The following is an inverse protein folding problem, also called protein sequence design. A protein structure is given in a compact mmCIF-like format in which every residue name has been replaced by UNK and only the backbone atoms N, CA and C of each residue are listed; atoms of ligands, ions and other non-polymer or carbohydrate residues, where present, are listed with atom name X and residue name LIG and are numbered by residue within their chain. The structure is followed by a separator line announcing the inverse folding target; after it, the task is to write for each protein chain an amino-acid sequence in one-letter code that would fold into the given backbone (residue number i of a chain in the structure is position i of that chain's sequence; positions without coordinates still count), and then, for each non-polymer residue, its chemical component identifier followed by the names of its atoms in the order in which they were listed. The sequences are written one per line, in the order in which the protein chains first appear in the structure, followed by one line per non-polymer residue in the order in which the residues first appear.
data_IF_864798244700
#
_entry.id   IF_864798244700
#
_cell.length_a   1.000
_cell.length_b   1.000
_cell.length_c   1.000
_cell.angle_alpha   90.00
_cell.angle_beta   90.00
_cell.angle_gamma   90.00
#
_symmetry.space_group_name_H-M   'P 1'
#
loop_
_entity.id
_entity.type
_entity.pdbx_description
1 polymer ?
#
# COMPACT_ATOMS: atom_id res chain seq x y z
N UNK A 1 4.47 -3.70 -7.36
CA UNK A 1 3.40 -3.97 -6.38
C UNK A 1 2.54 -5.04 -7.25
N UNK A 2 2.25 -5.92 -6.96
CA UNK A 2 1.22 -7.00 -7.53
C UNK A 2 0.36 -6.62 -6.96
N UNK A 3 -1.08 -6.52 -6.89
CA UNK A 3 -2.63 -6.21 -6.76
C UNK A 3 -3.37 -6.82 -7.22
N UNK A 4 -4.42 -6.92 -6.55
CA UNK A 4 -6.18 -6.83 -7.42
C UNK A 4 -6.76 -5.85 -6.71
N UNK A 5 -7.48 -5.06 -7.36
CA UNK A 5 -8.54 -3.96 -7.27
C UNK A 5 -9.34 -3.91 -7.49
N UNK A 6 -10.37 -4.13 -6.25
CA UNK A 6 -11.84 -4.34 -7.19
C UNK A 6 -12.78 -3.06 -6.43
N UNK A 7 -13.24 -2.42 -7.34
CA UNK A 7 -14.56 -0.89 -7.27
C UNK A 7 -15.82 -1.41 -6.51
N UNK A 8 -15.64 -0.67 -5.43
CA UNK A 8 -16.68 -0.64 -4.56
C UNK A 8 -17.88 0.52 -4.97
N UNK A 9 -17.60 1.16 -5.79
CA UNK A 9 -18.58 2.17 -6.28
C UNK A 9 -18.20 2.98 -6.62
N UNK A 10 -18.54 4.16 -7.68
CA UNK A 10 -18.10 5.57 -7.75
C UNK A 10 -17.12 5.95 -7.28
N UNK A 11 -15.91 6.54 -7.97
CA UNK A 11 -14.51 6.90 -7.18
C UNK A 11 -14.19 6.36 -5.58
N UNK A 12 -14.41 4.86 -5.63
CA UNK A 12 -14.28 3.85 -4.68
C UNK A 12 -13.92 2.53 -4.97
N UNK A 13 -12.92 2.33 -4.23
CA UNK A 13 -12.48 0.67 -4.41
C UNK A 13 -11.62 -0.26 -2.92
N UNK A 14 -11.29 -1.41 -3.03
CA UNK A 14 -10.42 -2.04 -2.08
C UNK A 14 -9.54 -2.88 -2.94
N UNK A 15 -8.24 -3.09 -2.25
CA UNK A 15 -7.26 -3.50 -3.22
C UNK A 15 -6.89 -4.56 -1.95
N UNK A 16 -6.03 -5.25 -2.25
CA UNK A 16 -5.44 -6.24 -1.96
C UNK A 16 -3.94 -6.74 -2.21
N UNK A 17 -2.65 -7.27 -1.83
CA UNK A 17 -1.58 -7.45 -3.14
C UNK A 17 -0.60 -7.85 -2.33
N UNK A 18 0.65 -7.64 -2.87
CA UNK A 18 2.16 -7.35 -2.43
C UNK A 18 2.74 -6.41 -2.85
N UNK A 19 3.88 -5.76 -2.00
CA UNK A 19 4.31 -4.95 -2.09
C UNK A 19 5.77 -5.56 -1.70
N UNK A 20 7.11 -5.98 -2.90
CA UNK A 20 8.12 -6.41 -2.55
C UNK A 20 9.33 -4.73 -2.38
N UNK A 21 10.40 -4.88 -1.21
CA UNK A 21 11.29 -4.27 -0.82
C UNK A 21 12.56 -4.79 -1.06
N UNK A 22 12.71 -5.06 -2.03
CA UNK A 22 13.92 -5.55 -2.94
C UNK A 22 14.79 -6.76 -2.12
N UNK A 23 15.81 -6.51 -1.26
CA UNK A 23 16.47 -7.93 -0.41
C UNK A 23 16.13 -7.89 0.88
N UNK A 24 15.02 -6.80 1.12
CA UNK A 24 14.29 -6.41 2.84
C UNK A 24 13.19 -7.89 2.61
N UNK A 25 12.08 -8.02 1.18
CA UNK A 25 11.60 -8.77 1.62
C UNK A 25 10.50 -8.69 0.78
N UNK A 26 9.39 -9.26 1.50
CA UNK A 26 7.51 -9.30 0.82
C UNK A 26 6.75 -8.32 1.90
N UNK A 27 5.99 -8.14 1.70
CA UNK A 27 4.45 -8.13 3.01
C UNK A 27 3.19 -7.98 1.19
N UNK A 28 2.25 -8.49 2.48
CA UNK A 28 1.00 -8.65 1.67
C UNK A 28 0.03 -7.62 2.85
N UNK A 29 -0.39 -7.13 2.13
CA UNK A 29 -1.51 -6.05 2.33
C UNK A 29 -3.02 -6.26 2.26
N UNK A 30 -3.88 -5.84 2.89
CA UNK A 30 -5.16 -5.00 2.16
C UNK A 30 -5.95 -3.61 2.68
N UNK A 31 -6.50 -2.89 1.57
CA UNK A 31 -7.42 -2.04 2.53
C UNK A 31 -7.65 -1.85 3.77
N UNK A 32 -7.56 -0.93 4.34
CA UNK A 32 -8.59 -0.84 5.47
C UNK A 32 -9.43 0.75 5.41
N UNK A 33 -10.91 0.03 5.43
CA UNK A 33 -12.09 0.55 4.73
C UNK A 33 -12.08 0.55 3.89
N UNK A 34 -11.71 1.89 2.98
CA UNK A 34 -11.79 1.86 1.22
C UNK A 34 -10.68 2.86 0.87
N UNK A 35 -10.05 3.03 -0.42
CA UNK A 35 -9.39 3.98 -1.32
C UNK A 35 -10.39 4.90 -2.28
N UNK A 36 -10.06 5.83 -2.19
CA UNK A 36 -11.13 7.05 -2.61
C UNK A 36 -10.05 7.23 -4.44
N UNK A 37 -10.87 8.06 -5.43
CA UNK A 37 -10.34 8.22 -6.31
C UNK A 37 -11.28 9.01 -6.83
N UNK A 38 -10.56 10.48 -7.88
CA UNK A 38 -10.96 11.53 -8.33
C UNK A 38 -10.76 12.47 -9.39
N UNK A 39 -11.13 13.59 -10.04
CA UNK A 39 -10.92 14.09 -10.37
C UNK A 39 -9.63 15.05 -10.27
N UNK A 40 -8.90 15.46 -10.93
CA UNK A 40 -7.71 16.27 -10.09
C UNK A 40 -8.28 17.70 -10.90
N UNK A 41 -7.43 18.81 -10.33
CA UNK A 41 -6.97 20.31 -11.01
C UNK A 41 -6.40 20.18 -12.48
N UNK A 42 -5.67 18.92 -12.52
CA UNK A 42 -5.25 18.64 -14.08
C UNK A 42 -5.58 17.88 -14.86
N UNK A 43 -5.77 18.58 -16.24
CA UNK A 43 -6.76 17.83 -17.26
C UNK A 43 -6.37 16.42 -17.40
N UNK A 44 -7.32 14.97 -17.32
CA UNK A 44 -6.65 13.88 -17.69
C UNK A 44 -6.01 12.99 -16.65
N UNK A 45 -6.16 13.95 -15.62
CA UNK A 45 -5.13 13.00 -14.47
C UNK A 45 -6.23 13.10 -12.85
N UNK A 46 -6.19 11.62 -12.95
CA UNK A 46 -6.73 11.83 -11.55
C UNK A 46 -5.73 12.02 -10.63
N UNK A 47 -6.40 11.89 -9.32
CA UNK A 47 -5.85 11.45 -8.11
C UNK A 47 -6.48 10.44 -7.03
N UNK A 48 -5.96 10.03 -5.98
CA UNK A 48 -6.29 9.03 -4.74
C UNK A 48 -5.69 9.08 -3.81
N UNK A 49 -6.54 8.04 -2.59
CA UNK A 49 -5.40 8.51 -1.37
C UNK A 49 -6.04 6.77 -1.04
N UNK A 50 -5.23 5.72 -0.33
CA UNK A 50 -5.81 4.88 -0.28
C UNK A 50 -4.69 3.91 1.41
N UNK A 51 -5.30 3.92 2.63
CA UNK A 51 -4.36 3.15 3.63
C UNK A 51 -4.68 1.75 3.18
N UNK A 52 -3.28 0.59 3.33
CA UNK A 52 -3.41 -0.62 3.79
C UNK A 52 -2.96 -1.16 4.99
N UNK A 53 -3.33 -1.95 5.42
CA UNK A 53 -3.29 -3.11 6.64
C UNK A 53 -1.62 -3.91 6.12
N UNK A 54 -1.04 -3.70 6.66
CA UNK A 54 0.24 -5.02 6.29
C UNK A 54 -0.18 -6.23 7.59
N UNK A 55 -1.11 -7.37 6.42
CA UNK A 55 -1.32 -8.53 7.08
C UNK A 55 -0.24 -9.56 7.32
N UNK A 56 0.97 -9.72 6.61
CA UNK A 56 2.11 -10.74 6.41
C UNK A 56 3.48 -9.40 5.70
N UNK A 57 4.35 -10.03 6.66
CA UNK A 57 5.65 -10.00 6.23
C UNK A 57 6.65 -11.45 5.80
N UNK A 58 8.09 -10.83 4.68
CA UNK A 58 8.65 -11.82 4.35
C UNK A 58 10.01 -11.80 4.90
N UNK A 59 10.72 -12.47 4.40
CA UNK A 59 12.12 -12.28 4.89
C UNK A 59 12.86 -11.42 6.19
N UNK A 60 13.50 -10.27 5.79
CA UNK A 60 13.56 -9.20 6.96
C UNK A 60 12.56 -8.79 7.81
N UNK A 61 11.06 -8.74 6.95
CA UNK A 61 9.69 -8.17 7.04
C UNK A 61 9.04 -9.52 8.13
N UNK A 62 9.74 -10.80 8.51
CA UNK A 62 8.67 -11.74 8.64
C UNK A 62 8.46 -11.20 10.02
N UNK A 63 6.67 -11.29 10.34
CA UNK A 63 6.29 -11.02 10.99
C UNK A 63 5.42 -9.66 11.00
N UNK A 64 6.23 -8.69 10.51
CA UNK A 64 6.25 -7.37 10.18
C UNK A 64 4.24 -7.06 10.43
N UNK A 65 3.72 -5.60 11.16
CA UNK A 65 2.75 -5.29 11.15
C UNK A 65 2.91 -3.92 10.84
N UNK A 66 1.83 -3.12 10.60
CA UNK A 66 1.69 -1.54 10.06
C UNK A 66 0.60 -1.34 9.54
N UNK A 67 1.04 -0.11 8.97
CA UNK A 67 0.02 0.77 8.23
C UNK A 67 1.35 0.91 6.92
N UNK A 68 0.59 1.47 5.50
CA UNK A 68 0.82 1.84 4.33
C UNK A 68 -0.07 2.79 3.98
N UNK A 69 0.29 4.38 4.06
CA UNK A 69 -0.78 5.48 2.95
C UNK A 69 -0.38 5.75 1.84
N UNK A 70 -0.94 5.78 0.52
CA UNK A 70 -0.48 5.92 -0.47
C UNK A 70 -1.40 6.99 -0.91
N UNK A 71 -0.70 7.91 -1.55
CA UNK A 71 -1.63 9.30 -2.37
C UNK A 71 -0.78 9.10 -4.01
N UNK A 72 -1.63 8.85 -4.87
CA UNK A 72 -1.75 8.44 -5.77
C UNK A 72 -1.69 9.24 -7.06
N UNK A 73 -1.62 9.01 -8.49
CA UNK A 73 -2.36 9.87 -9.36
C UNK A 73 -2.40 8.84 -10.55
N UNK A 74 -3.19 8.83 -11.40
CA UNK A 74 -3.90 8.01 -12.66
C UNK A 74 -3.56 8.89 -13.83
N UNK A 75 -3.26 8.28 -14.63
CA UNK A 75 -2.59 9.01 -16.03
C UNK A 75 -4.19 8.75 -17.23
N UNK A 76 -4.44 9.32 -18.11
CA UNK A 76 -5.09 9.01 -18.94
C UNK A 76 -4.91 7.82 -20.03
N UNK A 77 -3.79 7.08 -19.54
CA UNK A 77 -3.49 5.67 -20.17
C UNK A 77 -3.05 4.49 -19.25
N UNK A 78 -3.55 5.05 -17.96
CA UNK A 78 -3.84 4.10 -16.58
C UNK A 78 -2.57 4.19 -16.20
N UNK A 79 -1.65 4.55 -16.23
CA UNK A 79 -0.28 4.94 -15.79
C UNK A 79 -0.84 5.59 -14.12
N UNK A 80 -0.05 4.53 -13.04
CA UNK A 80 -0.54 4.44 -12.15
C UNK A 80 1.18 4.91 -11.35
N UNK A 81 1.40 6.71 -10.66
CA UNK A 81 2.22 6.62 -9.95
C UNK A 81 2.04 6.91 -8.29
N UNK A 82 2.32 5.92 -7.36
CA UNK A 82 2.07 5.81 -5.89
C UNK A 82 3.23 6.34 -5.07
N UNK A 83 2.84 7.58 -4.26
CA UNK A 83 3.30 7.95 -3.11
C UNK A 83 3.35 7.28 -1.95
N UNK A 84 4.28 6.66 -1.45
CA UNK A 84 3.97 5.95 0.10
C UNK A 84 4.92 6.59 1.20
N UNK A 85 3.95 6.26 2.17
CA UNK A 85 4.31 6.60 3.82
C UNK A 85 3.90 5.42 4.27
N UNK A 86 5.42 4.78 5.27
CA UNK A 86 5.24 3.66 5.80
C UNK A 86 5.58 3.41 7.26
N UNK A 87 5.02 2.76 8.12
CA UNK A 87 5.14 2.69 9.58
C UNK A 87 5.02 0.93 10.01
N UNK A 88 6.41 0.60 9.46
CA UNK A 88 6.00 -0.87 9.88
C UNK A 88 6.64 -1.16 11.36
N UNK A 89 6.09 -2.22 12.35
CA UNK A 89 6.74 -2.79 13.33
C UNK A 89 6.98 -4.43 12.87
N UNK A 90 8.37 -4.66 13.36
CA UNK A 90 8.86 -5.47 13.09
C UNK A 90 8.73 -6.12 14.59
N UNK A 91 8.66 -7.52 14.89
CA UNK A 91 8.92 -8.12 16.28
C UNK A 91 10.42 -8.31 16.85
N UNK A 92 10.57 -8.11 18.10
CA UNK A 92 11.73 -7.68 18.47
C UNK A 92 12.53 -9.48 17.98
N UNK A 93 13.50 -9.02 17.58
CA UNK A 93 14.80 -10.76 16.89
C UNK A 93 14.77 -11.19 18.84
N UNK A 94 14.58 -12.61 18.59
CA UNK A 94 14.79 -13.00 19.86
C UNK A 94 16.65 -13.24 20.21
N UNK A 95 16.95 -12.81 19.97
CA UNK A 95 18.24 -12.30 19.66
C UNK A 95 18.87 -10.76 20.01
N UNK A 96 18.88 -10.06 20.83
CA UNK A 96 20.01 -8.99 20.98
C UNK A 96 19.32 -7.44 21.00
N UNK A 97 19.62 -7.48 21.80
CA UNK A 97 19.61 -5.54 22.49
C UNK A 97 18.47 -4.88 22.80
N UNK A 98 18.06 -3.79 23.50
CA UNK A 98 16.80 -2.88 23.58
C UNK A 98 17.14 -2.04 21.81
N UNK A 99 16.07 -1.58 21.88
CA UNK A 99 15.46 -0.56 20.47
C UNK A 99 16.44 0.96 20.73
#
# INVERSE_FOLDING_TARGET
MESEVLSTGEGTFVESGTISYGDAGRVAFRTVGQGVTGASAIEGLRHGAVIWEVMRGEGRLAGAQGLITSNFTVGRDGQVTDNHFVRLFLPAHLGGGPP
#
